data_IF_507429148019
#
_entry.id   IF_507429148019
#
_cell.length_a   1.000
_cell.length_b   1.000
_cell.length_c   1.000
_cell.angle_alpha   90.00
_cell.angle_beta   90.00
_cell.angle_gamma   90.00
#
_symmetry.space_group_name_H-M   'P 1'
#
loop_
_entity.id
_entity.type
_entity.pdbx_description
1 polymer ?
#
# COMPACT_ATOMS: atom_id res chain seq x y z
N UNK A 1 -0.93 -35.95 3.02
CA UNK A 1 -0.79 -34.48 2.22
C UNK A 1 0.28 -34.05 3.19
N UNK A 2 1.35 -33.76 2.38
CA UNK A 2 3.03 -33.19 3.28
C UNK A 2 2.70 -32.14 3.65
N UNK A 3 2.58 -31.88 5.05
CA UNK A 3 2.93 -30.40 5.61
C UNK A 3 4.32 -29.46 5.50
N UNK A 4 3.75 -28.86 4.45
CA UNK A 4 4.34 -28.03 3.70
C UNK A 4 5.59 -26.54 4.93
N UNK A 5 5.07 -26.38 5.94
CA UNK A 5 5.39 -25.91 6.60
C UNK A 5 6.15 -26.57 7.49
N UNK A 6 6.13 -27.91 7.70
CA UNK A 6 6.94 -28.86 8.62
C UNK A 6 8.24 -28.86 7.65
N UNK A 7 8.11 -28.90 6.19
CA UNK A 7 9.46 -29.05 5.32
C UNK A 7 9.73 -27.99 4.84
N UNK A 8 9.79 -26.57 6.07
CA UNK A 8 10.41 -25.50 5.59
C UNK A 8 11.69 -25.03 4.71
N UNK A 9 12.95 -26.51 5.70
CA UNK A 9 13.94 -26.19 5.48
C UNK A 9 14.53 -26.75 3.74
N UNK A 10 13.66 -27.22 3.28
CA UNK A 10 13.64 -28.10 1.90
C UNK A 10 13.81 -27.05 0.76
N UNK A 11 12.79 -26.21 1.13
CA UNK A 11 12.57 -25.36 -0.14
C UNK A 11 12.83 -23.58 0.21
N UNK A 12 12.92 -22.99 -0.72
CA UNK A 12 13.50 -21.65 -0.71
C UNK A 12 12.07 -20.33 -1.10
N UNK A 13 12.25 -19.29 -0.26
CA UNK A 13 11.34 -18.33 -0.71
C UNK A 13 12.04 -17.50 -1.33
N UNK A 14 12.89 -17.90 -2.07
CA UNK A 14 13.88 -16.37 -3.34
C UNK A 14 13.25 -15.49 -4.39
N UNK A 15 11.75 -16.19 -4.86
CA UNK A 15 10.69 -15.32 -5.28
C UNK A 15 9.60 -15.17 -4.50
N UNK A 16 9.86 -15.07 -3.18
CA UNK A 16 8.74 -14.57 -2.38
C UNK A 16 7.96 -13.54 -2.70
N UNK A 17 6.52 -13.10 -2.96
CA UNK A 17 5.85 -12.05 -3.69
C UNK A 17 6.16 -10.67 -2.10
N UNK A 18 5.70 -11.16 -1.04
CA UNK A 18 6.39 -10.13 0.31
C UNK A 18 7.02 -9.45 -0.11
N UNK A 19 8.26 -10.02 0.22
CA UNK A 19 10.25 -9.35 -0.39
C UNK A 19 10.13 -8.75 -1.19
N UNK A 20 9.28 -8.89 -2.70
CA UNK A 20 9.38 -8.09 -4.07
C UNK A 20 8.72 -7.35 -4.00
N UNK A 21 7.55 -7.12 -2.86
CA UNK A 21 6.60 -6.15 -2.58
C UNK A 21 7.21 -5.08 -1.81
N UNK A 22 7.80 -5.76 -1.07
CA UNK A 22 8.73 -4.57 0.17
C UNK A 22 9.77 -3.74 -0.72
N UNK A 23 10.61 -4.17 -2.00
CA UNK A 23 11.34 -3.45 -3.11
C UNK A 23 10.80 -2.29 -3.53
N UNK A 24 9.17 -2.79 -3.54
CA UNK A 24 8.68 -1.25 -4.34
C UNK A 24 8.20 -0.54 -2.92
N UNK A 25 7.64 -0.99 -2.41
CA UNK A 25 6.81 -0.09 -1.39
C UNK A 25 7.58 0.18 -0.09
N UNK A 26 8.49 -0.56 0.76
CA UNK A 26 8.85 -1.57 1.77
C UNK A 26 9.41 0.06 2.58
N UNK A 27 9.63 0.79 1.96
CA UNK A 27 10.32 2.50 2.97
C UNK A 27 8.69 3.44 3.38
N UNK A 28 9.16 3.67 4.14
CA UNK A 28 7.98 4.73 4.88
C UNK A 28 7.49 5.59 4.06
N UNK A 29 8.17 6.35 3.68
CA UNK A 29 7.98 7.63 2.63
C UNK A 29 7.24 7.13 1.44
N UNK A 30 7.80 6.06 0.54
CA UNK A 30 6.92 6.04 0.03
C UNK A 30 5.33 5.75 -0.10
N UNK A 31 4.90 4.52 1.68
CA UNK A 31 3.65 4.45 1.91
C UNK A 31 2.86 5.69 2.28
N UNK A 32 3.80 6.86 2.93
CA UNK A 32 2.96 8.00 3.11
C UNK A 32 2.46 9.02 1.94
N UNK A 33 3.41 8.56 0.85
CA UNK A 33 3.32 9.16 -0.35
C UNK A 33 2.10 8.85 -0.87
N UNK A 34 2.06 7.46 -0.95
CA UNK A 34 0.75 6.52 -1.06
C UNK A 34 -0.55 6.93 -0.82
N UNK A 35 -0.53 7.34 0.84
CA UNK A 35 -1.83 7.40 1.43
C UNK A 35 -2.17 8.74 1.29
N UNK A 36 -1.34 9.72 1.47
CA UNK A 36 -1.22 11.16 0.60
C UNK A 36 -2.41 11.20 -0.78
N UNK A 37 -1.96 10.27 -1.40
CA UNK A 37 -2.22 10.18 -2.57
C UNK A 37 -3.41 9.48 -3.07
N UNK A 38 -4.23 8.63 -1.84
CA UNK A 38 -5.10 8.23 -1.81
C UNK A 38 -6.05 8.98 -0.98
N UNK A 39 -5.65 10.07 0.21
CA UNK A 39 -6.48 11.43 0.21
C UNK A 39 -6.74 12.52 -1.18
N UNK A 40 -6.65 11.89 -2.33
CA UNK A 40 -6.47 13.23 -3.57
C UNK A 40 -5.66 14.10 -3.91
N UNK A 41 -4.33 13.44 -3.25
CA UNK A 41 -2.96 14.90 -3.03
C UNK A 41 -3.09 14.87 -4.68
N UNK A 42 -2.22 15.78 -5.28
CA UNK A 42 -1.91 15.30 -6.72
C UNK A 42 -1.00 16.60 -6.79
N UNK A 43 -0.47 17.44 -6.35
CA UNK A 43 0.58 18.11 -6.06
C UNK A 43 1.92 18.00 -5.81
N UNK A 44 2.61 18.32 -6.12
CA UNK A 44 4.38 17.90 -5.57
C UNK A 44 4.42 18.65 -3.75
N UNK A 45 4.53 20.07 -4.47
CA UNK A 45 4.87 21.16 -2.80
C UNK A 45 3.60 20.62 -1.92
N UNK A 46 2.30 20.16 -1.85
CA UNK A 46 1.30 19.25 -1.21
C UNK A 46 1.99 17.90 -0.41
N UNK A 47 2.70 17.26 -1.49
CA UNK A 47 3.19 15.92 -0.75
C UNK A 47 4.65 16.17 -0.44
N UNK A 48 5.43 16.99 -0.56
CA UNK A 48 6.53 17.05 0.63
C UNK A 48 5.99 17.91 1.91
N UNK A 49 4.96 18.85 1.62
CA UNK A 49 4.67 19.43 3.08
C UNK A 49 3.59 18.45 3.64
N UNK A 50 2.68 17.64 3.26
CA UNK A 50 2.34 17.05 4.35
C UNK A 50 2.65 15.78 4.88
N UNK A 51 3.75 14.74 4.01
CA UNK A 51 4.47 13.69 4.14
C UNK A 51 5.43 14.28 5.45
N UNK A 52 5.78 15.76 5.70
CA UNK A 52 6.75 16.57 6.08
C UNK A 52 8.21 15.82 5.77
N UNK A 53 8.10 15.50 4.65
CA UNK A 53 10.52 15.48 4.11
C UNK A 53 10.81 16.63 3.07
N UNK A 54 11.65 16.57 2.77
CA UNK A 54 12.20 17.53 2.48
C UNK A 54 12.24 17.15 0.58
N UNK A 55 12.01 18.49 -0.13
CA UNK A 55 11.40 18.38 -1.86
C UNK A 55 12.77 17.58 -2.38
N UNK A 56 13.83 16.54 -2.00
CA UNK A 56 14.90 16.36 -3.02
C UNK A 56 14.10 14.77 -2.62
N UNK A 57 13.91 14.62 -1.02
CA UNK A 57 13.17 12.97 -0.37
C UNK A 57 12.45 12.73 -1.68
N UNK A 58 10.96 13.58 -1.84
CA UNK A 58 10.04 13.63 -2.02
C UNK A 58 10.20 13.27 -3.30
N UNK A 59 10.58 14.48 -4.31
CA UNK A 59 10.72 14.25 -5.43
C UNK A 59 11.90 12.39 -5.93
N UNK A 60 12.37 11.91 -5.61
CA UNK A 60 13.13 10.78 -6.02
C UNK A 60 12.14 9.85 -5.35
N UNK A 61 10.89 9.63 -4.29
CA UNK A 61 10.20 8.57 -4.32
C UNK A 61 9.04 9.39 -5.10
N UNK A 62 8.89 10.27 -5.72
CA UNK A 62 7.35 10.73 -6.63
C UNK A 62 7.98 9.79 -7.87
N UNK A 63 9.45 10.28 -8.21
CA UNK A 63 9.93 9.43 -9.33
C UNK A 63 9.93 8.09 -9.23
N UNK A 64 10.20 7.43 -8.63
CA UNK A 64 10.14 6.06 -8.45
C UNK A 64 8.69 5.34 -8.21
N UNK A 65 8.01 6.29 -7.63
CA UNK A 65 6.73 5.82 -7.74
C UNK A 65 5.78 5.58 -9.33
N UNK A 66 6.23 6.23 -9.76
CA UNK A 66 6.07 7.00 -11.53
C UNK A 66 6.91 5.56 -12.40
N UNK A 67 7.88 5.36 -11.66
CA UNK A 67 8.92 4.21 -12.52
C UNK A 67 8.08 2.73 -12.58
N UNK A 68 7.40 2.53 -10.69
CA UNK A 68 7.19 1.68 -10.82
C UNK A 68 6.16 1.17 -11.30
N UNK A 69 4.93 1.84 -11.66
CA UNK A 69 3.77 2.52 -12.33
C UNK A 69 2.77 2.67 -11.46
N UNK A 70 3.22 3.02 -10.30
CA UNK A 70 1.90 2.97 -9.22
C UNK A 70 1.24 4.58 -8.94
N UNK A 71 2.35 5.38 -9.85
CA UNK A 71 1.62 6.94 -9.94
C UNK A 71 2.06 6.69 -11.62
N UNK A 72 1.15 7.55 -11.91
CA UNK A 72 1.02 8.64 -13.24
C UNK A 72 1.27 10.16 -13.29
N UNK A 73 2.57 10.56 -14.04
CA UNK A 73 3.10 12.02 -14.20
C UNK A 73 1.67 12.32 -14.99
N UNK A 74 1.06 13.27 -15.27
CA UNK A 74 0.40 14.22 -16.11
C UNK A 74 0.57 15.65 -16.21
N UNK A 75 0.79 16.18 -17.31
CA UNK A 75 0.90 17.96 -17.27
C UNK A 75 -0.86 18.11 -17.01
N UNK A 76 -0.94 19.46 -16.39
CA UNK A 76 -2.27 20.19 -15.49
C UNK A 76 -1.72 21.45 -15.91
N UNK A 77 -2.70 22.32 -16.57
CA UNK A 77 -2.87 23.62 -16.32
C UNK A 77 -3.99 24.05 -16.15
N UNK A 78 -3.76 25.01 -14.70
CA UNK A 78 -4.71 25.69 -14.42
C UNK A 78 -4.97 27.21 -15.60
N UNK A 79 -6.24 27.80 -15.99
CA UNK A 79 -6.28 28.90 -16.20
C UNK A 79 -5.72 30.27 -16.03
N UNK A 80 -4.82 30.37 -17.22
CA UNK A 80 -3.86 31.40 -16.49
C UNK A 80 -2.44 31.68 -16.46
N UNK A 81 -2.29 29.90 -15.83
CA UNK A 81 -0.97 29.66 -15.24
C UNK A 81 0.00 28.78 -16.39
N UNK A 82 1.27 29.00 -15.82
CA UNK A 82 1.91 27.80 -16.31
C UNK A 82 1.62 26.11 -16.20
N UNK A 83 2.04 25.67 -17.34
CA UNK A 83 1.74 24.23 -17.34
C UNK A 83 2.66 23.60 -15.71
N UNK A 84 2.26 22.40 -15.06
CA UNK A 84 2.50 21.99 -13.82
C UNK A 84 2.26 20.55 -14.52
N UNK A 85 3.37 19.67 -13.46
CA UNK A 85 2.46 18.32 -13.55
C UNK A 85 1.66 17.59 -12.19
N UNK A 86 1.14 16.89 -12.26
CA UNK A 86 0.15 16.39 -11.18
C UNK A 86 0.48 14.41 -11.42
N UNK A 87 0.22 13.96 -10.02
CA UNK A 87 0.71 12.70 -9.57
C UNK A 87 -1.08 11.98 -9.74
N UNK A 88 -0.91 11.13 -10.27
CA UNK A 88 -2.14 10.85 -10.21
C UNK A 88 -2.02 8.81 -10.04
N UNK A 89 -3.14 8.33 -8.90
CA UNK A 89 -2.58 6.51 -8.85
C UNK A 89 -2.99 5.92 -10.05
N UNK A 90 -2.57 5.07 -10.41
CA UNK A 90 -2.78 4.12 -11.37
C UNK A 90 -4.03 2.84 -10.73
N UNK A 91 -3.80 2.01 -11.72
CA UNK A 91 -5.18 0.81 -10.93
C UNK A 91 -3.69 -0.01 -10.30
N UNK A 92 -2.40 -0.18 -10.47
CA UNK A 92 -1.60 -1.05 -9.64
C UNK A 92 -1.46 0.00 -8.54
N UNK A 93 -1.32 1.57 -8.57
CA UNK A 93 -1.47 2.32 -7.17
C UNK A 93 -2.02 1.74 -6.28
N UNK A 94 -3.84 2.04 -6.77
CA UNK A 94 -4.98 1.89 -5.80
C UNK A 94 -5.49 0.39 -5.53
N UNK A 95 -4.63 -0.63 -6.26
CA UNK A 95 -4.91 -2.08 -5.50
C UNK A 95 -3.84 -1.84 -4.19
N UNK A 96 -3.21 -0.93 -4.04
CA UNK A 96 -2.76 -0.82 -2.65
C UNK A 96 -3.52 -0.66 -1.53
N UNK A 97 -4.31 0.08 -1.84
CA UNK A 97 -5.32 1.04 -1.05
C UNK A 97 -5.96 -0.05 0.29
N UNK A 98 -6.16 -1.22 -0.08
CA UNK A 98 -6.56 -2.35 1.05
C UNK A 98 -5.09 -2.80 2.03
N UNK A 99 -3.99 -2.56 1.19
CA UNK A 99 -2.76 -2.60 2.37
C UNK A 99 -2.64 -1.51 3.05
N UNK A 100 -3.05 -0.44 2.73
CA UNK A 100 -2.45 0.40 3.80
C UNK A 100 -4.16 0.64 4.67
N UNK A 101 -5.12 0.33 4.20
CA UNK A 101 -6.11 -0.11 5.19
C UNK A 101 -6.26 -1.26 6.71
N UNK A 102 -5.20 -1.68 6.16
CA UNK A 102 -4.75 -3.03 7.26
C UNK A 102 -3.50 -2.68 8.00
N UNK A 103 -2.71 -1.36 7.46
CA UNK A 103 -1.82 -0.97 8.45
C UNK A 103 -1.80 -0.39 9.00
N UNK A 104 -3.10 0.53 8.31
CA UNK A 104 -3.98 1.77 10.00
C UNK A 104 -4.57 0.62 10.50
N UNK A 105 -5.71 -0.04 10.26
CA UNK A 105 -6.30 -1.02 11.09
C UNK A 105 -5.37 -1.38 12.88
N UNK A 106 -4.16 -2.26 11.92
CA UNK A 106 -3.07 -2.05 12.94
C UNK A 106 -2.64 -1.16 13.61
N UNK A 107 -2.17 -0.15 13.13
CA UNK A 107 -1.37 0.88 13.92
C UNK A 107 -2.83 1.54 15.25
N UNK A 108 -3.93 1.69 14.08
CA UNK A 108 -4.65 2.35 14.89
C UNK A 108 -5.46 1.43 16.72
N UNK A 109 -4.85 0.36 16.36
CA UNK A 109 -5.21 -0.81 17.55
C UNK A 109 -4.02 -0.51 18.38
N UNK A 110 -3.24 -0.89 17.96
CA UNK A 110 -1.27 -1.26 18.90
C UNK A 110 -0.60 -0.03 18.70
N UNK A 111 -0.37 0.97 18.09
CA UNK A 111 -0.02 2.28 18.18
C UNK A 111 -0.63 3.29 18.21
N UNK A 112 -1.56 3.73 18.45
CA UNK A 112 -1.96 4.82 18.86
C UNK A 112 -1.81 5.33 20.04
N UNK A 113 -1.72 6.43 20.26
CA UNK A 113 -1.90 7.17 21.83
C UNK A 113 -3.50 7.08 22.57
N UNK A 114 -3.53 7.66 23.94
CA UNK A 114 -4.42 7.37 24.41
C UNK A 114 -5.88 8.24 23.92
N UNK A 115 -5.24 9.33 23.28
CA UNK A 115 -6.01 10.03 22.17
C UNK A 115 -7.09 9.41 21.00
N UNK A 116 -6.42 8.20 20.55
CA UNK A 116 -6.71 7.44 19.95
C UNK A 116 -6.24 7.81 18.31
N UNK A 117 -7.19 7.14 17.14
CA UNK A 117 -6.74 7.27 15.88
C UNK A 117 -6.60 8.80 15.27
N UNK A 118 -5.80 9.10 14.44
CA UNK A 118 -6.15 10.52 14.23
C UNK A 118 -6.85 10.57 12.50
N UNK A 119 -7.04 9.75 11.79
CA UNK A 119 -8.17 9.63 11.06
C UNK A 119 -8.58 8.63 10.71
N UNK A 120 -9.99 8.69 11.07
CA UNK A 120 -11.13 6.87 10.16
C UNK A 120 -11.43 6.94 8.85
N UNK A 121 -11.37 5.54 8.35
CA UNK A 121 -12.16 5.41 7.29
C UNK A 121 -13.15 4.83 7.09
N UNK A 122 -14.29 5.45 6.82
CA UNK A 122 -15.39 4.74 6.30
C UNK A 122 -16.04 5.10 4.96
N UNK A 123 -17.50 4.14 4.52
CA UNK A 123 -17.90 3.74 3.23
C UNK A 123 -18.60 5.08 2.96
N UNK A 124 -18.49 6.12 2.45
CA UNK A 124 -18.88 7.37 1.93
C UNK A 124 -20.32 7.37 2.20
N UNK A 125 -20.88 6.17 1.51
CA UNK A 125 -22.39 6.16 1.23
C UNK A 125 -23.36 6.26 2.85
N UNK A 126 -22.67 5.22 3.19
CA UNK A 126 -23.22 5.03 4.68
C UNK A 126 -22.50 5.21 6.23
N UNK A 127 -21.16 5.90 6.11
CA UNK A 127 -20.45 6.31 7.53
C UNK A 127 -20.23 5.17 8.05
N UNK A 128 -19.95 4.17 7.75
CA UNK A 128 -19.99 2.71 7.88
C UNK A 128 -18.15 2.62 7.68
N UNK A 129 -17.87 1.71 9.39
CA UNK A 129 -15.95 2.18 9.42
C UNK A 129 -15.52 0.76 8.37
N UNK A 130 -14.63 1.36 7.46
CA UNK A 130 -14.18 0.13 6.44
C UNK A 130 -13.18 -0.23 7.24
N UNK A 131 -12.88 -1.84 6.69
CA UNK A 131 -11.99 -2.70 7.69
C UNK A 131 -11.27 -3.72 6.38
N UNK A 132 -10.05 -3.53 6.63
CA UNK A 132 -9.40 -4.96 5.74
C UNK A 132 -9.71 -6.33 6.45
N UNK A 133 -10.38 -7.54 5.75
CA UNK A 133 -10.59 -8.54 6.06
C UNK A 133 -9.52 -9.51 4.74
N UNK A 134 -9.31 -10.89 5.45
CA UNK A 134 -9.15 -11.95 4.59
C UNK A 134 -10.60 -12.12 3.99
N UNK A 135 -10.45 -12.67 2.32
CA UNK A 135 -11.35 -13.61 2.29
C UNK A 135 -11.03 -14.59 1.09
N UNK A 136 -11.79 -15.51 1.17
CA UNK A 136 -11.19 -16.61 0.20
C UNK A 136 -12.11 -16.39 -1.56
N UNK A 137 -11.79 -17.28 -2.42
CA UNK A 137 -12.66 -16.75 -3.44
C UNK A 137 -14.55 -17.15 -3.47
N UNK A 138 -14.52 -18.40 -2.90
CA UNK A 138 -15.98 -18.66 -2.50
C UNK A 138 -16.46 -17.60 -1.70
N UNK A 139 -15.95 -16.34 -1.32
CA UNK A 139 -16.69 -15.36 -0.48
C UNK A 139 -16.77 -15.39 1.10
N UNK A 140 -16.25 -15.87 1.56
CA UNK A 140 -16.10 -16.16 2.87
C UNK A 140 -14.94 -15.27 3.66
N UNK A 141 -15.05 -14.67 5.19
CA UNK A 141 -14.30 -14.19 5.77
C UNK A 141 -13.54 -15.21 6.45
N UNK A 142 -11.88 -15.26 6.09
CA UNK A 142 -11.49 -16.09 6.39
C UNK A 142 -10.02 -15.52 8.44
N UNK A 143 -10.47 -16.29 8.96
CA UNK A 143 -9.74 -15.72 10.17
C UNK A 143 -8.22 -15.90 9.98
N UNK A 144 -7.36 -15.80 10.44
CA UNK A 144 -5.78 -15.63 10.46
C UNK A 144 -5.42 -16.94 10.77
N UNK A 145 -6.49 -18.11 11.45
CA UNK A 145 -5.80 -20.03 12.39
C UNK A 145 -6.94 -20.58 11.17
N UNK A 146 -7.47 -19.94 10.25
CA UNK A 146 -8.16 -20.96 9.28
C UNK A 146 -7.52 -21.20 7.90
N UNK A 147 -6.03 -19.59 7.66
CA UNK A 147 -5.41 -20.29 6.31
C UNK A 147 -4.67 -21.48 6.28
N UNK A 148 -4.54 -21.67 5.09
CA UNK A 148 -3.91 -23.16 4.31
C UNK A 148 -2.35 -22.41 3.12
N UNK A 149 -1.80 -23.03 4.20
CA UNK A 149 -0.10 -22.57 2.81
C UNK A 149 0.26 -23.71 2.01
N UNK A 150 -0.25 -23.84 0.89
CA UNK A 150 0.00 -24.58 -0.19
C UNK A 150 1.43 -24.62 -1.01
N UNK A 151 2.57 -25.00 -1.63
CA UNK A 151 2.85 -25.19 -2.58
C UNK A 151 2.81 -24.02 -3.41
N UNK A 152 2.73 -22.86 -4.18
CA UNK A 152 2.82 -22.16 -5.39
C UNK A 152 3.80 -23.08 -6.63
N UNK A 153 3.04 -22.47 -7.66
CA UNK A 153 4.28 -22.92 -9.02
C UNK A 153 5.43 -22.92 -8.89
N UNK A 154 5.78 -21.49 -7.90
CA UNK A 154 7.27 -20.42 -7.93
C UNK A 154 8.08 -21.54 -6.81
N UNK A 155 7.25 -22.16 -6.03
CA UNK A 155 8.42 -22.82 -4.89
C UNK A 155 9.97 -23.19 -5.34
N UNK A 156 10.34 -22.99 -4.90
CA UNK A 156 11.93 -23.52 -5.43
C UNK A 156 12.17 -24.43 -4.57
N UNK A 157 13.20 -25.69 -4.65
CA UNK A 157 13.84 -26.14 -3.98
C UNK A 157 15.03 -26.04 -3.42
N UNK A 158 14.96 -26.17 -2.13
CA UNK A 158 16.69 -25.56 -1.85
C UNK A 158 17.86 -26.15 -2.05
#
# INVERSE_FOLDING_TARGET
>A
MTDLLAQRDSWSTANCSIARALEVVGNRTTLLLLREASFGTRRFDDFARRVGVSEPVAAARLKQLVADGLLDRRPYREPGQRTRDEYVLTSKGSDLIPVLVALRQWGDTYAADEAGPAVRVTHDECGAAVHARLRCDAGHDVPPGELAVLPGPGLLSA
#
